data_IF_670081758731
#
_entry.id   IF_670081758731
#
_cell.length_a   1.000
_cell.length_b   1.000
_cell.length_c   1.000
_cell.angle_alpha   90.00
_cell.angle_beta   90.00
_cell.angle_gamma   90.00
#
_symmetry.space_group_name_H-M   'P 1'
#
loop_
_entity.id
_entity.type
_entity.pdbx_description
1 polymer ?
#
# COMPACT_ATOMS: atom_id res chain seq x y z
N UNK A 1 7.52 -6.69 -18.68
CA UNK A 1 7.15 -7.24 -17.04
C UNK A 1 7.81 -8.37 -16.15
N UNK A 2 9.10 -8.34 -16.03
CA UNK A 2 9.41 -9.38 -15.49
C UNK A 2 10.49 -8.91 -14.46
N UNK A 3 9.66 -8.20 -13.53
CA UNK A 3 10.68 -8.07 -11.96
C UNK A 3 10.23 -9.04 -10.87
N UNK A 4 11.47 -10.04 -10.83
CA UNK A 4 11.26 -11.37 -9.77
C UNK A 4 10.78 -11.04 -8.56
N UNK A 5 10.95 -9.68 -8.25
CA UNK A 5 10.69 -9.18 -6.39
C UNK A 5 8.99 -8.69 -6.78
N UNK A 6 8.44 -8.19 -7.36
CA UNK A 6 7.55 -7.84 -7.91
C UNK A 6 6.57 -9.40 -8.25
N UNK A 7 6.74 -10.18 -8.51
CA UNK A 7 6.61 -11.64 -8.84
C UNK A 7 6.22 -12.50 -7.40
N UNK A 8 7.06 -12.19 -6.73
CA UNK A 8 7.25 -13.01 -5.27
C UNK A 8 6.06 -11.72 -4.76
N UNK A 9 5.92 -10.67 -4.74
CA UNK A 9 5.17 -10.45 -3.68
C UNK A 9 3.62 -10.13 -4.35
N UNK A 10 3.55 -11.22 -5.70
CA UNK A 10 2.26 -11.26 -6.20
C UNK A 10 2.03 -12.78 -5.68
N UNK A 11 3.02 -13.67 -5.73
CA UNK A 11 2.77 -14.81 -5.04
C UNK A 11 2.69 -15.59 -3.96
N UNK A 12 3.22 -13.99 -3.44
CA UNK A 12 2.52 -14.20 -1.44
C UNK A 12 1.09 -13.22 -1.40
N UNK A 13 0.58 -12.54 -2.00
CA UNK A 13 -0.58 -12.00 -2.30
C UNK A 13 -1.74 -12.81 -2.81
N UNK A 14 -1.70 -13.97 -3.51
CA UNK A 14 -2.55 -15.01 -3.41
C UNK A 14 -3.02 -15.86 -2.33
N UNK A 15 -2.87 -15.43 -1.36
CA UNK A 15 -2.77 -16.55 -0.22
C UNK A 15 -3.68 -15.33 1.31
N UNK A 16 -2.79 -14.04 0.92
CA UNK A 16 -3.43 -13.23 2.17
C UNK A 16 -5.00 -12.55 1.65
N UNK A 17 -5.73 -12.97 3.26
CA UNK A 17 -7.12 -12.43 2.87
C UNK A 17 -7.20 -10.66 2.91
N UNK A 18 -8.05 -10.39 2.77
CA UNK A 18 -8.33 -8.41 2.70
C UNK A 18 -7.93 -7.89 4.05
N UNK A 19 -8.24 -8.87 5.19
CA UNK A 19 -7.39 -8.01 6.67
C UNK A 19 -5.93 -8.14 6.75
N UNK A 20 -5.30 -9.36 6.10
CA UNK A 20 -4.18 -9.42 6.29
C UNK A 20 -3.48 -8.31 5.13
N UNK A 21 -3.80 -8.53 3.99
CA UNK A 21 -3.22 -7.13 3.14
C UNK A 21 -3.28 -5.76 3.64
N UNK A 22 -4.65 -5.74 4.25
CA UNK A 22 -5.44 -4.45 4.50
C UNK A 22 -3.40 -3.77 6.25
N UNK A 23 -3.56 -4.74 6.63
CA UNK A 23 -2.47 -5.20 7.88
C UNK A 23 -1.42 -4.94 7.69
N UNK A 24 -0.99 -5.34 6.75
CA UNK A 24 0.79 -5.41 5.36
C UNK A 24 0.97 -4.07 5.14
N UNK A 25 -0.46 -3.52 4.44
CA UNK A 25 0.24 -1.92 4.01
C UNK A 25 -0.20 -1.08 5.40
N UNK A 26 -1.03 -1.24 6.24
CA UNK A 26 -0.38 0.07 7.62
C UNK A 26 0.60 -0.09 8.24
N UNK A 27 1.24 -0.98 8.59
CA UNK A 27 2.08 -1.62 9.22
C UNK A 27 3.51 -0.94 8.16
N UNK A 28 3.28 -1.28 7.14
CA UNK A 28 4.71 -0.55 5.92
C UNK A 28 4.37 1.18 5.99
N UNK A 29 3.33 1.68 5.84
CA UNK A 29 3.08 2.91 5.57
C UNK A 29 3.37 3.33 6.54
N UNK A 30 3.16 2.85 8.33
CA UNK A 30 3.46 3.75 9.65
C UNK A 30 4.56 3.37 9.58
N UNK A 31 5.72 2.39 9.35
CA UNK A 31 7.02 2.58 9.56
C UNK A 31 7.74 3.47 8.67
N UNK A 32 7.22 3.67 7.49
CA UNK A 32 7.52 4.87 6.73
C UNK A 32 7.36 5.93 6.98
N UNK A 33 6.50 6.22 7.78
CA UNK A 33 5.20 7.93 7.89
C UNK A 33 5.04 8.67 6.89
N UNK A 34 4.41 7.59 6.17
CA UNK A 34 3.76 7.89 4.79
C UNK A 34 2.14 7.98 5.13
N UNK A 35 1.42 7.77 6.68
CA UNK A 35 0.34 8.05 6.90
C UNK A 35 -0.55 8.80 6.66
N UNK A 36 0.24 9.86 6.76
CA UNK A 36 -0.94 11.41 6.10
C UNK A 36 -0.95 11.79 4.95
N UNK A 37 0.09 10.73 3.85
CA UNK A 37 0.23 11.11 2.60
C UNK A 37 -0.81 9.64 1.84
N UNK A 38 -1.05 8.76 2.73
CA UNK A 38 -2.16 7.74 2.36
C UNK A 38 -3.20 8.23 2.54
N UNK A 39 -3.89 9.33 3.92
CA UNK A 39 -5.27 9.48 3.78
C UNK A 39 -5.50 10.73 3.03
N UNK A 40 -4.50 11.62 2.41
CA UNK A 40 -4.67 12.22 1.74
C UNK A 40 -4.99 12.13 0.55
N UNK A 41 -4.30 10.95 0.01
CA UNK A 41 -4.43 9.91 -1.34
C UNK A 41 -6.02 9.19 -1.56
N UNK A 42 -6.30 8.34 -0.19
CA UNK A 42 -7.14 7.86 -0.51
C UNK A 42 -8.53 8.90 -0.46
N UNK A 43 -8.54 9.60 0.38
CA UNK A 43 -9.46 10.87 0.07
C UNK A 43 -9.66 11.33 -1.14
N UNK A 44 -8.56 11.71 -1.79
CA UNK A 44 -8.47 11.82 -2.64
C UNK A 44 -9.20 11.44 -4.23
N UNK A 45 -8.50 9.95 -4.03
CA UNK A 45 -8.93 8.57 -5.04
C UNK A 45 -10.55 8.07 -4.91
N UNK A 46 -10.65 7.59 -3.48
CA UNK A 46 -11.88 7.07 -3.29
C UNK A 46 -12.79 8.00 -2.37
N UNK A 47 -12.61 8.78 -2.02
CA UNK A 47 -13.47 9.80 -0.73
C UNK A 47 -12.93 9.28 0.72
N UNK A 48 -12.54 8.25 0.99
CA UNK A 48 -12.49 7.89 2.25
C UNK A 48 -10.72 7.90 2.77
N UNK A 49 -10.62 8.02 3.63
CA UNK A 49 -9.40 8.48 4.62
C UNK A 49 -8.67 7.31 4.90
N UNK A 50 -9.79 6.36 5.45
CA UNK A 50 -8.57 4.98 6.08
C UNK A 50 -9.14 3.54 4.77
N UNK A 51 -8.23 2.88 4.72
CA UNK A 51 -8.30 1.13 4.30
C UNK A 51 -9.64 0.81 4.72
N UNK A 52 -9.62 0.29 5.81
CA UNK A 52 -10.47 0.24 6.68
C UNK A 52 -11.97 0.19 5.92
N UNK A 53 -12.06 1.54 5.87
CA UNK A 53 -13.54 1.96 5.68
C UNK A 53 -13.94 1.70 3.20
N UNK A 54 -12.93 1.31 2.58
CA UNK A 54 -12.68 1.31 1.64
C UNK A 54 -13.55 0.04 1.44
N UNK A 55 -14.19 -0.04 -0.05
CA UNK A 55 -15.18 -1.24 -0.39
C UNK A 55 -14.24 -2.26 -0.93
N UNK A 56 -14.45 -3.60 -0.87
CA UNK A 56 -13.99 -4.53 -1.47
C UNK A 56 -13.87 -4.58 -2.66
N UNK A 57 -14.89 -4.13 -3.84
CA UNK A 57 -14.55 -3.98 -4.85
C UNK A 57 -13.39 -2.21 -5.24
N UNK A 58 -13.36 -1.97 -4.50
CA UNK A 58 -12.34 -0.65 -4.97
C UNK A 58 -10.91 -1.20 -4.12
N UNK A 59 -10.75 -1.79 -3.34
CA UNK A 59 -9.54 -2.40 -2.34
C UNK A 59 -8.83 -2.72 -3.02
N UNK A 60 -8.30 -3.46 -4.02
CA UNK A 60 -7.37 -3.68 -4.62
C UNK A 60 -6.81 -2.00 -5.25
N UNK A 61 -7.01 -1.26 -5.78
CA UNK A 61 -6.81 -0.02 -6.41
C UNK A 61 -6.34 0.77 -4.82
N UNK A 62 -6.72 0.92 -3.98
CA UNK A 62 -6.21 1.56 -2.60
C UNK A 62 -5.04 0.52 -2.33
N UNK A 63 -5.01 -0.39 -2.49
CA UNK A 63 -3.60 -1.44 -1.74
C UNK A 63 -2.65 -0.82 -3.11
N UNK A 64 -2.96 -0.58 -4.45
CA UNK A 64 -1.82 -0.10 -5.45
C UNK A 64 -1.54 1.50 -4.94
N UNK A 65 -1.96 1.95 -4.57
CA UNK A 65 -1.87 3.62 -4.02
C UNK A 65 -1.14 3.40 -2.85
N UNK A 66 -1.34 2.72 -2.07
CA UNK A 66 -0.79 2.61 -0.75
C UNK A 66 0.53 1.91 -1.27
N UNK A 67 0.56 1.39 -1.96
CA UNK A 67 1.97 0.30 -2.20
C UNK A 67 2.91 1.13 -2.86
N UNK A 68 2.37 2.21 -3.65
CA UNK A 68 3.13 2.84 -4.77
C UNK A 68 3.86 4.43 -3.81
N UNK A 69 3.06 4.66 -2.71
CA UNK A 69 3.14 5.68 -1.63
C UNK A 69 4.80 5.11 -0.66
N UNK A 70 4.52 3.91 -0.74
CA UNK A 70 5.41 3.08 0.18
C UNK A 70 6.81 3.09 -0.51
N UNK A 71 6.68 2.46 -1.78
CA UNK A 71 8.20 2.44 -2.67
C UNK A 71 8.91 3.37 -2.88
N UNK A 72 7.96 4.77 -2.61
CA UNK A 72 8.63 5.88 -3.09
C UNK A 72 9.42 6.24 -1.73
N UNK A 73 8.42 6.09 -0.79
CA UNK A 73 9.04 6.41 0.98
C UNK A 73 10.91 5.36 0.90
N UNK A 74 10.34 4.62 0.84
CA UNK A 74 11.53 3.39 0.94
C UNK A 74 12.92 3.92 -0.39
N UNK A 75 12.53 4.14 -1.28
CA UNK A 75 13.58 4.73 -2.08
C UNK A 75 13.82 6.53 -2.07
N UNK A 76 13.66 7.07 -0.93
CA UNK A 76 13.95 8.38 -0.92
C UNK A 76 14.89 8.20 1.08
N UNK A 77 14.46 7.03 1.63
CA UNK A 77 15.34 6.64 2.47
C UNK A 77 16.29 6.28 2.16
N UNK A 78 16.77 5.10 0.99
CA UNK A 78 17.74 4.30 0.85
C UNK A 78 18.48 5.83 -0.17
N UNK A 79 18.17 6.56 -0.29
CA UNK A 79 18.94 7.67 -1.34
C UNK A 79 19.77 8.68 0.03
N UNK A 80 19.41 8.63 1.13
CA UNK A 80 20.45 9.61 1.92
C UNK A 80 21.57 8.63 2.86
N UNK A 81 21.86 6.97 2.39
CA UNK A 81 22.64 6.47 3.12
C UNK A 81 24.28 6.28 1.64
#
# INVERSE_FOLDING_TARGET
MDDPEIRRILDKATVLTRQERQAAIEYEIAKHGGTDVLQYSLKSALGVEQLADVPEEDFDLAALIAWKIIYKLRASKGALH
#
